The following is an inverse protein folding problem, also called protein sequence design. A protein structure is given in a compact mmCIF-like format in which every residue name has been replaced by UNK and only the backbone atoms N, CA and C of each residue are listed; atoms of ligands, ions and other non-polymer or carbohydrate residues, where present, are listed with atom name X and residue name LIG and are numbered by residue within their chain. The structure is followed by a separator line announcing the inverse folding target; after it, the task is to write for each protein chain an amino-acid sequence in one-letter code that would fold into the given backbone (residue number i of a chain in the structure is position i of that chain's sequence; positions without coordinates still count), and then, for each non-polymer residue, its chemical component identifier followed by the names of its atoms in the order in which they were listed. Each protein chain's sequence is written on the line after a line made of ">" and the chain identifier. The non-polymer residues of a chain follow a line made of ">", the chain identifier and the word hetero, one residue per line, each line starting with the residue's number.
data_IF_129002599051
#
_entry.id   IF_129002599051
#
_cell.length_a   1.000
_cell.length_b   1.000
_cell.length_c   1.000
_cell.angle_alpha   90.00
_cell.angle_beta   90.00
_cell.angle_gamma   90.00
#
_symmetry.space_group_name_H-M   'P 1'
#
loop_
_entity.id
_entity.type
_entity.pdbx_description
1 polymer ?
#
# COMPACT_ATOMS: atom_id res chain seq x y z
N UNK A 1 19.68 -25.62 -12.42
CA UNK A 1 18.90 -25.10 -11.28
C UNK A 1 17.68 -24.28 -11.91
N UNK A 2 16.89 -24.91 -11.17
CA UNK A 2 15.43 -24.30 -10.96
C UNK A 2 15.41 -22.87 -10.57
N UNK A 3 14.41 -22.07 -11.13
CA UNK A 3 14.34 -20.23 -11.57
C UNK A 3 13.79 -20.18 -9.51
N UNK A 4 14.49 -19.45 -9.23
CA UNK A 4 13.52 -18.95 -8.11
C UNK A 4 12.37 -17.81 -8.14
N UNK A 5 11.36 -18.92 -8.01
CA UNK A 5 9.61 -18.52 -8.19
C UNK A 5 8.87 -17.31 -7.00
N UNK A 6 9.50 -16.35 -6.73
CA UNK A 6 9.61 -15.35 -5.76
C UNK A 6 8.21 -14.67 -5.88
N UNK A 7 6.97 -14.96 -6.82
CA UNK A 7 6.19 -14.48 -7.15
C UNK A 7 4.90 -14.88 -6.25
N UNK A 8 5.44 -15.81 -6.45
CA UNK A 8 4.46 -17.15 -5.13
C UNK A 8 3.68 -16.63 -4.53
N UNK A 9 4.90 -15.67 -3.71
CA UNK A 9 4.54 -15.04 -2.25
C UNK A 9 3.55 -14.15 -2.22
N UNK A 10 4.19 -13.32 -3.10
CA UNK A 10 3.21 -11.92 -3.60
C UNK A 10 1.92 -12.25 -4.53
N UNK A 11 1.77 -13.09 -4.47
CA UNK A 11 0.43 -13.69 -5.76
C UNK A 11 -0.43 -13.21 -5.14
N UNK A 12 -0.91 -13.58 -3.65
CA UNK A 12 -2.04 -12.56 -3.60
C UNK A 12 -2.23 -11.33 -3.43
N UNK A 13 -1.53 -10.79 -3.16
CA UNK A 13 -1.59 -9.45 -3.13
C UNK A 13 -1.73 -8.90 -4.92
N UNK A 14 -0.86 -9.08 -5.85
CA UNK A 14 -1.54 -8.89 -7.49
C UNK A 14 -2.41 -9.40 -7.42
N UNK A 15 -3.50 -10.61 -7.22
CA UNK A 15 -4.69 -11.30 -7.25
C UNK A 15 -5.30 -10.10 -7.16
N UNK A 16 -5.27 -9.84 -5.85
CA UNK A 16 -6.27 -8.41 -5.04
C UNK A 16 -5.94 -7.45 -6.31
N UNK A 17 -4.80 -6.68 -6.40
CA UNK A 17 -4.62 -5.84 -7.42
C UNK A 17 -5.47 -5.65 -8.55
N UNK A 18 -5.62 -7.24 -9.41
CA UNK A 18 -5.98 -7.31 -10.41
C UNK A 18 -7.65 -7.18 -10.25
N UNK A 19 -8.37 -8.43 -8.94
CA UNK A 19 -9.50 -7.63 -8.92
C UNK A 19 -9.94 -6.42 -8.75
N UNK A 20 -9.36 -5.36 -8.24
CA UNK A 20 -8.98 -4.07 -8.27
C UNK A 20 -9.16 -3.33 -9.40
N UNK A 21 -9.26 -3.79 -10.40
CA UNK A 21 -8.53 -3.09 -11.76
C UNK A 21 -7.52 -2.19 -11.75
N UNK A 22 -6.29 -2.66 -10.57
CA UNK A 22 -5.32 -1.69 -10.85
C UNK A 22 -3.84 -2.97 -11.21
N UNK A 23 -4.02 -3.92 -11.69
CA UNK A 23 -3.30 -4.77 -12.64
C UNK A 23 -3.60 -5.37 -13.70
N UNK A 24 -3.73 -4.77 -14.82
CA UNK A 24 -3.55 -5.28 -16.25
C UNK A 24 -2.78 -6.64 -16.34
N UNK A 25 -3.07 -7.04 -17.50
CA UNK A 25 -2.41 -8.45 -17.79
C UNK A 25 -1.29 -8.19 -18.93
N UNK A 26 -0.24 -9.07 -18.95
CA UNK A 26 0.80 -8.84 -19.58
C UNK A 26 2.02 -7.62 -18.62
N UNK A 27 2.85 -7.24 -19.79
CA UNK A 27 4.00 -6.48 -19.16
C UNK A 27 3.75 -4.99 -19.29
N UNK A 28 3.15 -4.58 -20.58
CA UNK A 28 2.56 -3.33 -20.30
C UNK A 28 1.11 -2.64 -19.56
N UNK A 29 1.05 -1.50 -19.72
CA UNK A 29 0.54 -0.75 -19.01
C UNK A 29 -1.06 -1.12 -19.44
N UNK A 30 -2.08 -0.08 -19.41
CA UNK A 30 -3.35 -0.59 -19.33
C UNK A 30 -3.59 -0.49 -21.36
N UNK A 31 -4.46 -1.67 -21.64
CA UNK A 31 -4.69 -1.32 -23.48
C UNK A 31 -5.87 -1.35 -23.37
N UNK A 32 -6.31 -0.92 -24.55
CA UNK A 32 -7.83 -1.12 -25.21
C UNK A 32 -8.21 -1.99 -25.06
N UNK A 33 -8.73 -3.22 -23.94
CA UNK A 33 -9.48 -4.18 -23.62
C UNK A 33 -10.96 -4.29 -22.92
N UNK A 34 -11.81 -4.96 -21.94
CA UNK A 34 -12.54 -4.92 -21.34
C UNK A 34 -12.24 -5.26 -20.32
N UNK A 35 -10.70 -5.18 -19.59
CA UNK A 35 -10.09 -5.31 -18.41
C UNK A 35 -9.89 -3.41 -18.25
N UNK A 36 -9.53 -3.02 -19.41
CA UNK A 36 -8.79 -1.27 -18.58
C UNK A 36 -10.55 -0.44 -18.89
N UNK A 37 -11.40 -1.32 -19.45
CA UNK A 37 -12.80 -0.18 -19.39
C UNK A 37 -13.60 -0.99 -18.03
N UNK A 38 -13.31 -2.19 -17.42
CA UNK A 38 -13.59 -2.60 -16.40
C UNK A 38 -13.21 -1.50 -15.26
N UNK A 39 -11.64 -1.83 -15.45
CA UNK A 39 -10.73 -0.78 -14.37
C UNK A 39 -11.27 0.91 -14.45
N UNK A 40 -11.32 1.64 -15.49
CA UNK A 40 -12.00 2.97 -15.37
C UNK A 40 -13.19 3.00 -14.97
N UNK A 41 -14.28 2.22 -15.23
CA UNK A 41 -15.80 2.15 -14.31
C UNK A 41 -15.30 1.97 -13.02
N UNK A 42 -14.77 1.21 -12.64
CA UNK A 42 -14.58 1.02 -11.28
C UNK A 42 -14.23 1.85 -10.62
N UNK A 43 -12.59 2.05 -10.84
CA UNK A 43 -11.88 3.57 -10.10
C UNK A 43 -12.34 4.85 -10.31
N UNK A 44 -13.57 5.36 -11.53
CA UNK A 44 -14.17 6.22 -11.36
C UNK A 44 -15.15 6.11 -10.38
N UNK A 45 -16.32 5.23 -10.28
CA UNK A 45 -17.32 5.00 -9.63
C UNK A 45 -17.14 4.92 -7.70
N UNK A 46 -16.50 3.70 -7.67
CA UNK A 46 -15.94 3.80 -6.30
C UNK A 46 -14.46 4.77 -5.89
N UNK A 47 -13.66 4.88 -6.26
CA UNK A 47 -12.45 5.88 -5.91
C UNK A 47 -13.24 7.09 -6.11
N UNK A 48 -13.28 7.79 -7.37
CA UNK A 48 -13.98 8.82 -7.59
C UNK A 48 -14.83 9.54 -7.47
N UNK A 49 -15.95 8.65 -7.20
CA UNK A 49 -17.28 8.68 -7.67
C UNK A 49 -17.28 9.19 -5.68
N UNK A 50 -16.76 8.53 -4.94
CA UNK A 50 -17.03 8.07 -3.46
C UNK A 50 -16.33 9.65 -2.49
N UNK A 51 -14.92 9.51 -3.10
CA UNK A 51 -14.24 10.70 -2.29
C UNK A 51 -14.82 12.14 -3.13
N UNK A 52 -15.56 12.38 -4.18
CA UNK A 52 -16.37 13.44 -4.35
C UNK A 52 -17.13 14.26 -3.66
N UNK A 53 -18.23 13.25 -3.31
CA UNK A 53 -19.70 12.63 -2.62
C UNK A 53 -19.05 13.24 -1.43
N UNK A 54 -18.15 12.31 -0.22
CA UNK A 54 -17.37 13.35 1.09
C UNK A 54 -16.77 14.58 0.91
N UNK A 55 -15.35 14.65 0.00
CA UNK A 55 -15.66 16.43 -0.31
C UNK A 55 -16.88 17.06 -0.56
N UNK A 56 -17.87 17.37 -1.24
CA UNK A 56 -18.73 18.01 -1.07
C UNK A 56 -19.16 18.17 0.14
N UNK A 57 -19.56 17.42 0.60
CA UNK A 57 -20.29 17.50 2.32
C UNK A 57 -19.30 18.37 3.01
N UNK A 58 -18.43 18.48 3.28
CA UNK A 58 -17.42 19.11 3.49
C UNK A 58 -18.08 20.99 4.07
N UNK A 59 -18.43 21.34 2.77
CA UNK A 59 -19.08 22.70 2.48
C UNK A 59 -20.40 22.46 2.94
N UNK A 60 -21.02 21.60 3.48
CA UNK A 60 -22.55 21.83 4.25
C UNK A 60 -22.05 21.70 5.45
N UNK A 61 -20.94 20.84 6.79
CA UNK A 61 -20.74 20.35 7.71
C UNK A 61 -20.11 21.40 8.07
N UNK A 62 -19.34 22.69 7.65
CA UNK A 62 -18.03 22.87 8.10
C UNK A 62 -18.14 23.54 9.59
N UNK A 63 -19.36 24.15 9.51
CA UNK A 63 -20.07 25.23 10.99
C UNK A 63 -19.89 24.30 12.44
N UNK A 64 -20.11 22.43 11.86
CA UNK A 64 -20.62 22.22 13.37
C UNK A 64 -18.71 21.53 13.48
N UNK A 65 -17.84 21.80 14.12
CA UNK A 65 -16.31 21.42 14.66
C UNK A 65 -16.27 19.78 14.48
N UNK A 66 -17.23 19.32 15.58
CA UNK A 66 -17.73 17.70 16.25
C UNK A 66 -17.71 16.86 14.51
N UNK A 67 -18.85 17.40 13.53
CA UNK A 67 -18.93 16.82 12.70
C UNK A 67 -17.93 17.25 11.74
N UNK A 68 -17.29 17.90 11.25
CA UNK A 68 -16.05 18.54 10.13
C UNK A 68 -15.14 17.32 11.16
N UNK A 69 -14.86 17.62 11.51
CA UNK A 69 -13.71 16.79 12.42
C UNK A 69 -13.62 14.90 12.33
N UNK A 70 -14.91 14.65 12.83
CA UNK A 70 -15.66 13.51 12.28
C UNK A 70 -15.34 13.07 10.68
N UNK A 71 -15.75 13.85 9.61
CA UNK A 71 -15.74 13.62 8.39
C UNK A 71 -13.93 13.64 7.68
N UNK A 72 -13.48 14.92 8.13
CA UNK A 72 -12.42 15.09 7.87
C UNK A 72 -11.21 14.09 7.68
N UNK A 73 -10.58 13.13 8.83
CA UNK A 73 -9.70 12.53 8.87
C UNK A 73 -9.78 11.19 7.80
N UNK A 74 -11.11 10.98 7.84
CA UNK A 74 -11.63 10.11 6.49
C UNK A 74 -11.56 10.77 5.37
N UNK A 75 -12.07 11.66 4.98
CA UNK A 75 -11.71 12.54 3.65
C UNK A 75 -10.38 12.50 3.42
N UNK A 76 -9.68 13.11 4.47
CA UNK A 76 -8.12 13.08 3.80
C UNK A 76 -7.50 11.91 3.52
N UNK A 77 -8.04 10.83 4.23
CA UNK A 77 -7.09 9.38 3.81
C UNK A 77 -8.11 8.87 2.96
N UNK A 78 -8.88 9.14 2.33
CA UNK A 78 -9.34 8.55 1.17
C UNK A 78 -8.96 9.96 -0.02
N UNK A 79 -8.80 10.84 -0.13
CA UNK A 79 -8.06 11.78 -0.75
C UNK A 79 -6.67 11.44 -1.09
N UNK A 80 -5.57 10.75 0.13
CA UNK A 80 -4.52 9.92 -0.31
C UNK A 80 -4.72 8.74 -0.92
N UNK A 81 -5.71 8.02 -0.46
CA UNK A 81 -5.70 6.84 -1.87
C UNK A 81 -6.17 6.87 -3.11
N UNK A 82 -7.14 8.01 -3.52
CA UNK A 82 -7.13 8.67 -4.76
C UNK A 82 -5.52 9.04 -5.16
N UNK A 83 -4.97 9.90 -4.83
CA UNK A 83 -3.41 9.92 -4.98
C UNK A 83 -2.37 8.66 -5.10
N UNK A 84 -2.68 7.89 -4.53
CA UNK A 84 -2.29 6.47 -4.44
C UNK A 84 -2.71 5.88 -5.83
N UNK A 85 -3.39 5.75 -6.19
CA UNK A 85 -4.07 5.06 -7.24
C UNK A 85 -3.89 5.84 -8.64
N UNK A 86 -3.76 7.14 -8.78
CA UNK A 86 -3.60 7.91 -9.66
C UNK A 86 -2.09 7.72 -9.99
N UNK A 87 -1.21 7.54 -9.02
CA UNK A 87 0.29 7.62 -9.31
C UNK A 87 0.65 6.27 -9.82
N UNK A 88 -0.08 5.42 -9.05
CA UNK A 88 0.22 3.87 -9.43
C UNK A 88 -0.43 3.35 -10.58
N UNK A 89 -1.68 3.68 -11.48
CA UNK A 89 -2.37 3.29 -12.66
C UNK A 89 -1.48 3.79 -13.94
N UNK A 90 -1.04 5.38 -13.40
CA UNK A 90 0.10 5.80 -14.24
C UNK A 90 1.48 5.59 -14.45
N UNK A 91 1.77 5.00 -13.41
CA UNK A 91 3.56 4.19 -13.32
C UNK A 91 3.28 2.38 -13.68
N UNK A 92 1.74 1.91 -14.09
CA UNK A 92 1.88 0.76 -13.99
C UNK A 92 2.89 0.06 -15.49
N UNK A 93 3.22 0.83 -16.40
CA UNK A 93 4.12 0.15 -16.98
C UNK A 93 5.43 -0.19 -16.38
N UNK A 94 5.88 0.80 -15.66
CA UNK A 94 7.20 0.51 -14.89
C UNK A 94 7.37 0.02 -13.55
N UNK A 95 6.22 -0.21 -13.53
CA UNK A 95 5.79 -1.24 -11.97
C UNK A 95 6.11 -2.66 -12.78
N UNK A 96 5.64 -3.03 -13.85
CA UNK A 96 5.70 -4.11 -14.56
C UNK A 96 7.71 -3.99 -15.04
N UNK A 97 7.69 -3.43 -15.47
CA UNK A 97 9.28 -3.71 -15.48
C UNK A 97 10.68 -4.04 -14.90
N UNK A 98 10.09 -3.30 -13.75
CA UNK A 98 10.36 -3.86 -12.16
C UNK A 98 10.44 -5.23 -11.93
N UNK A 99 8.96 -6.09 -12.28
CA UNK A 99 8.83 -7.22 -11.75
C UNK A 99 9.51 -8.16 -13.05
N UNK A 100 9.49 -7.34 -13.90
CA UNK A 100 10.57 -8.28 -15.20
C UNK A 100 12.03 -8.71 -14.78
N UNK A 101 12.44 -7.47 -14.23
CA UNK A 101 13.97 -6.93 -13.75
C UNK A 101 14.29 -7.98 -12.78
N UNK A 102 13.26 -8.54 -11.60
CA UNK A 102 13.37 -9.59 -10.57
C UNK A 102 13.50 -10.65 -11.41
N UNK A 103 12.93 -10.99 -12.35
CA UNK A 103 12.85 -12.04 -13.20
C UNK A 103 14.67 -12.58 -14.32
N UNK A 104 15.17 -11.41 -14.02
CA UNK A 104 16.71 -11.45 -15.09
C UNK A 104 17.55 -12.47 -14.35
N UNK A 105 18.43 -13.11 -14.73
CA UNK A 105 19.43 -14.28 -14.41
C UNK A 105 20.13 -13.45 -13.65
N UNK A 106 20.80 -12.28 -13.33
CA UNK A 106 21.61 -11.35 -12.96
C UNK A 106 20.77 -11.41 -11.13
N UNK A 107 19.69 -11.15 -11.36
CA UNK A 107 18.68 -11.16 -10.03
C UNK A 107 18.51 -12.48 -9.08
N UNK A 108 18.59 -13.48 -9.66
CA UNK A 108 18.49 -14.64 -9.53
C UNK A 108 19.58 -15.36 -8.44
N UNK A 109 18.90 -15.72 -7.43
CA UNK A 109 19.80 -16.48 -6.37
C UNK A 109 21.01 -17.48 -7.05
N UNK A 110 22.18 -17.73 -6.62
CA UNK A 110 22.96 -18.84 -7.68
C UNK A 110 22.96 -20.06 -6.28
N UNK A 111 23.16 -19.97 -4.90
CA UNK A 111 23.41 -20.55 -3.97
C UNK A 111 22.54 -20.21 -2.94
N UNK A 112 22.97 -21.94 -2.08
CA UNK A 112 21.24 -22.00 -0.98
C UNK A 112 21.30 -20.84 0.19
N UNK A 113 22.28 -20.20 0.19
CA UNK A 113 22.14 -19.23 1.58
C UNK A 113 21.59 -17.77 0.79
N UNK A 114 22.10 -17.36 -0.74
CA UNK A 114 21.09 -16.42 -0.93
C UNK A 114 19.47 -16.88 -0.85
N UNK A 115 18.62 -18.21 -1.60
CA UNK A 115 17.36 -18.54 -1.39
C UNK A 115 17.39 -17.82 0.06
N UNK A 116 17.72 -18.27 0.86
CA UNK A 116 17.11 -18.40 2.37
C UNK A 116 17.00 -16.50 2.84
N UNK A 117 18.09 -16.03 2.02
CA UNK A 117 17.94 -14.46 2.31
C UNK A 117 16.56 -13.70 1.57
N UNK A 118 16.24 -14.56 0.52
CA UNK A 118 15.26 -14.34 -0.06
C UNK A 118 13.54 -14.60 0.42
N UNK A 119 13.81 -16.22 1.06
CA UNK A 119 12.75 -16.75 1.57
C UNK A 119 12.64 -15.76 2.96
N UNK A 120 13.79 -15.38 3.95
CA UNK A 120 13.30 -14.51 5.09
C UNK A 120 12.54 -13.49 4.73
N UNK A 121 12.94 -12.69 3.70
CA UNK A 121 12.60 -11.93 3.61
C UNK A 121 11.17 -11.20 3.37
N UNK A 122 10.85 -12.64 1.77
CA UNK A 122 9.44 -12.85 1.95
C UNK A 122 8.80 -13.60 2.70
N UNK A 123 8.84 -13.92 3.60
CA UNK A 123 8.22 -14.59 4.99
C UNK A 123 7.98 -13.60 6.05
N UNK A 124 8.62 -12.39 6.23
CA UNK A 124 8.98 -10.89 6.71
C UNK A 124 7.77 -9.90 6.17
N UNK A 125 7.83 -10.06 4.81
CA UNK A 125 7.03 -9.38 4.03
C UNK A 125 5.46 -9.92 4.26
N UNK A 126 4.95 -11.12 4.45
CA UNK A 126 3.73 -11.58 4.31
C UNK A 126 3.55 -11.46 5.59
N UNK A 127 4.32 -11.90 6.63
CA UNK A 127 4.26 -11.63 8.07
C UNK A 127 3.37 -10.02 8.22
N UNK A 128 3.74 -9.01 7.89
CA UNK A 128 3.66 -7.77 8.18
C UNK A 128 2.81 -7.65 7.12
N UNK A 129 2.09 -8.08 5.81
CA UNK A 129 0.96 -7.98 4.81
C UNK A 129 0.15 -8.10 5.75
N UNK A 130 -0.07 -9.66 6.36
CA UNK A 130 -1.12 -9.76 7.35
C UNK A 130 -1.38 -9.51 8.45
N UNK A 131 -0.14 -8.46 8.97
CA UNK A 131 -0.80 -7.76 10.26
C UNK A 131 -1.22 -6.58 9.49
N UNK A 132 -1.16 -6.05 8.53
CA UNK A 132 -1.63 -4.95 7.97
C UNK A 132 -3.33 -4.90 7.81
N UNK A 133 -3.76 -6.53 7.01
CA UNK A 133 -5.33 -6.64 7.46
C UNK A 133 -6.22 -6.52 8.85
N UNK A 134 -4.67 -6.84 9.65
CA UNK A 134 -5.82 -7.03 11.01
C UNK A 134 -6.32 -5.93 11.53
N UNK A 135 -5.68 -5.15 11.83
CA UNK A 135 -7.01 -3.58 12.37
C UNK A 135 -7.84 -2.85 11.31
N UNK A 136 -7.10 -3.56 9.69
CA UNK A 136 -7.98 -2.60 8.45
C UNK A 136 -9.52 -3.37 8.19
N UNK A 137 -9.83 -4.34 8.45
CA UNK A 137 -10.69 -5.46 7.96
C UNK A 137 -11.74 -4.94 9.38
N UNK A 138 -11.69 -4.99 10.84
CA UNK A 138 -12.10 -4.84 11.43
C UNK A 138 -12.64 -3.36 11.79
N UNK A 139 -11.84 -2.56 11.24
CA UNK A 139 -12.37 -0.94 10.78
C UNK A 139 -13.66 -0.77 10.19
N UNK A 140 -13.32 -1.32 9.06
CA UNK A 140 -14.22 -0.94 7.66
C UNK A 140 -15.56 -1.75 8.41
N UNK A 141 -15.43 -3.21 8.90
CA UNK A 141 -16.62 -3.66 9.61
C UNK A 141 -17.45 -2.78 10.60
N UNK A 142 -16.67 -2.25 11.40
CA UNK A 142 -17.29 -1.87 12.38
C UNK A 142 -18.28 -0.15 12.16
N UNK A 143 -17.05 0.45 11.40
CA UNK A 143 -18.23 1.16 10.33
C UNK A 143 -18.99 1.02 9.79
N UNK A 144 -19.03 0.24 9.21
CA UNK A 144 -20.41 -0.33 8.32
C UNK A 144 -21.35 -0.64 8.96
N UNK A 145 -21.51 -1.39 10.12
CA UNK A 145 -21.84 -2.09 11.17
C UNK A 145 -22.83 -1.27 11.86
N UNK A 146 -22.22 -0.18 12.40
CA UNK A 146 -22.26 1.00 13.61
C UNK A 146 -23.89 1.85 13.52
N UNK A 147 -24.25 2.29 12.15
CA UNK A 147 -25.25 2.36 11.75
C UNK A 147 -26.79 1.65 12.21
N UNK A 148 -26.11 0.76 12.38
CA UNK A 148 -27.73 -0.84 12.35
C UNK A 148 -27.61 -0.99 14.03
N UNK A 149 -26.04 -0.47 14.54
CA UNK A 149 -26.16 -1.59 16.11
C UNK A 149 -26.48 -0.61 17.11
N UNK A 150 -26.45 0.91 16.78
CA UNK A 150 -26.60 1.88 17.48
C UNK A 150 -28.23 2.42 17.11
N UNK A 151 -28.79 1.93 16.11
CA UNK A 151 -30.54 1.75 15.33
C UNK A 151 -30.30 3.38 14.37
N UNK A 152 -29.42 4.02 14.62
CA UNK A 152 -29.85 5.15 13.34
C UNK A 152 -29.91 4.92 12.15
N UNK A 153 -29.73 3.77 11.59
CA UNK A 153 -30.21 3.54 10.42
C UNK A 153 -31.82 3.28 10.06
N UNK A 154 -32.33 3.50 11.26
CA UNK A 154 -33.72 3.50 10.89
C UNK A 154 -33.93 5.66 10.98
N UNK A 155 -33.31 5.89 11.29
CA UNK A 155 -32.95 7.88 10.78
C UNK A 155 -32.24 7.85 9.43
N UNK A 156 -31.97 7.09 8.81
CA UNK A 156 -31.52 7.18 7.48
C UNK A 156 -29.77 7.55 7.68
N UNK A 157 -29.30 7.22 8.74
CA UNK A 157 -27.88 7.39 8.80
C UNK A 157 -26.95 6.43 8.05
N UNK A 158 -26.37 7.10 7.07
CA UNK A 158 -25.40 6.58 5.87
C UNK A 158 -23.92 6.24 7.14
N UNK A 159 -23.21 5.34 6.96
CA UNK A 159 -22.07 4.71 7.48
C UNK A 159 -21.05 5.95 7.31
N UNK A 160 -20.83 6.75 6.36
CA UNK A 160 -19.85 7.48 5.89
C UNK A 160 -20.91 9.42 5.61
N UNK A 161 -20.36 9.94 6.46
CA UNK A 161 -21.26 11.18 6.07
C UNK A 161 -20.58 12.07 5.07
N UNK A 162 -21.49 11.70 3.80
CA UNK A 162 -21.56 11.92 2.55
C UNK A 162 -22.75 13.06 2.17
N UNK A 163 -22.68 14.05 1.06
CA UNK A 163 -23.66 14.47 0.29
C UNK A 163 -23.64 13.91 -0.79
N UNK A 164 -24.82 13.63 -1.77
CA UNK A 164 -25.91 13.31 -2.34
C UNK A 164 -26.65 14.01 -3.36
N UNK A 165 -27.09 13.78 -4.58
CA UNK A 165 -28.19 15.26 -5.50
C UNK A 165 -29.11 14.74 -5.47
N UNK A 166 -29.33 13.50 -4.53
CA UNK A 166 -30.85 12.98 -4.32
C UNK A 166 -31.53 12.72 -3.17
N UNK A 167 -32.48 13.03 -2.71
CA UNK A 167 -33.05 12.59 -1.14
C UNK A 167 -32.89 10.55 -1.06
N UNK A 168 -31.54 10.74 -0.20
CA UNK A 168 -31.12 9.30 0.45
C UNK A 168 -31.72 9.27 1.81
N UNK A 169 -32.60 9.54 1.92
CA UNK A 169 -33.78 8.86 2.80
C UNK A 169 -35.18 8.45 2.45
N UNK A 170 -35.19 8.16 1.09
CA UNK A 170 -36.41 8.06 0.40
C UNK A 170 -35.99 6.09 0.10
N UNK A 171 -36.32 5.17 0.13
CA UNK A 171 -36.49 3.63 -0.62
C UNK A 171 -36.70 3.99 -2.10
N UNK A 172 -35.98 3.29 -2.96
CA UNK A 172 -34.60 2.48 -2.25
C UNK A 172 -33.10 3.24 -2.79
N UNK A 173 -33.43 4.20 -2.27
CA UNK A 173 -32.42 5.29 -2.64
C UNK A 173 -31.19 5.03 -1.15
N UNK A 174 -31.91 4.71 -0.08
CA UNK A 174 -30.65 4.68 1.12
C UNK A 174 -30.19 3.49 0.68
N UNK A 175 -30.67 2.29 0.54
CA UNK A 175 -30.26 0.66 0.21
C UNK A 175 -29.11 0.82 -0.72
N UNK A 176 -29.27 1.29 -1.79
CA UNK A 176 -28.25 2.04 -3.23
C UNK A 176 -27.15 2.72 -2.77
N UNK A 177 -27.42 3.13 -1.63
CA UNK A 177 -26.51 4.46 -1.44
C UNK A 177 -25.78 3.73 -0.02
N UNK A 178 -26.37 2.87 0.66
CA UNK A 178 -25.40 2.05 1.55
C UNK A 178 -24.26 1.23 1.57
N UNK A 179 -25.08 0.51 0.36
CA UNK A 179 -24.52 -0.75 -0.57
C UNK A 179 -22.70 -0.03 -1.25
N UNK A 180 -23.41 1.06 -2.22
CA UNK A 180 -22.49 2.04 -2.89
C UNK A 180 -21.16 2.22 -1.79
N UNK A 181 -21.45 2.77 -1.04
CA UNK A 181 -20.35 2.91 0.21
C UNK A 181 -19.70 2.32 1.01
N UNK A 182 -19.96 0.67 1.07
CA UNK A 182 -19.67 -0.04 1.68
C UNK A 182 -18.89 -0.80 0.58
N UNK A 183 -19.06 -1.11 -0.76
CA UNK A 183 -18.39 -1.38 -1.76
C UNK A 183 -17.31 -0.02 -2.24
N UNK A 184 -17.24 0.65 -2.22
CA UNK A 184 -16.33 2.36 -2.05
C UNK A 184 -15.31 1.88 -1.47
N UNK A 185 -15.93 1.81 0.19
CA UNK A 185 -14.76 2.10 1.11
C UNK A 185 -13.84 1.01 1.52
N UNK A 186 -14.65 -0.12 1.14
CA UNK A 186 -13.42 -1.62 1.03
C UNK A 186 -13.09 -1.57 -0.26
N UNK A 187 -13.33 -1.15 -1.53
CA UNK A 187 -12.26 -0.93 -2.35
C UNK A 187 -11.48 -0.14 -2.74
N UNK A 188 -11.84 1.28 -2.09
CA UNK A 188 -10.38 2.24 -1.54
C UNK A 188 -9.42 1.55 -0.67
N UNK A 189 -10.03 0.94 0.76
CA UNK A 189 -8.60 0.56 1.37
C UNK A 189 -8.00 -0.81 0.53
N UNK A 190 -8.58 -1.81 -0.12
CA UNK A 190 -7.88 -2.70 -0.30
C UNK A 190 -7.02 -2.34 -1.47
N UNK A 191 -7.34 -0.98 -2.07
CA UNK A 191 -6.17 -0.64 -3.45
C UNK A 191 -5.15 -0.07 -2.68
N UNK A 192 -4.97 0.84 -1.47
CA UNK A 192 -4.44 1.34 -0.64
C UNK A 192 -3.48 0.64 0.02
N UNK A 193 -3.92 -0.44 1.07
CA UNK A 193 -3.28 -1.66 1.24
C UNK A 193 -2.59 -2.04 0.05
N UNK A 194 -3.06 -3.02 -1.23
CA UNK A 194 -1.83 -3.66 -1.68
C UNK A 194 -0.89 -2.86 -2.49
N UNK A 195 -1.46 -1.56 -2.48
CA UNK A 195 -0.58 -0.88 -3.51
C UNK A 195 0.63 -0.57 -1.93
N UNK A 196 0.99 -0.55 -1.04
CA UNK A 196 1.70 -0.02 0.10
C UNK A 196 2.11 -1.34 0.56
N UNK A 197 1.92 -2.60 0.50
CA UNK A 197 2.25 -3.82 0.39
C UNK A 197 3.35 -3.93 -0.39
N UNK A 198 2.66 -3.84 -1.96
CA UNK A 198 3.55 -4.11 -2.92
C UNK A 198 5.00 -3.16 -3.35
N UNK A 199 4.69 -2.25 -2.50
CA UNK A 199 5.81 -1.22 -2.18
C UNK A 199 6.96 -1.51 -1.39
N UNK A 200 6.54 -2.09 -0.26
CA UNK A 200 7.48 -2.98 0.54
C UNK A 200 8.20 -4.17 0.01
N UNK A 201 7.61 -4.85 -0.69
CA UNK A 201 7.64 -5.76 -1.17
C UNK A 201 9.13 -5.69 -2.50
N UNK A 202 8.75 -4.66 -2.97
CA UNK A 202 9.41 -3.91 -4.06
C UNK A 202 11.57 -3.75 -3.78
N UNK A 203 10.69 -2.74 -1.78
CA UNK A 203 12.07 -2.37 -1.51
C UNK A 203 12.86 -3.46 -0.02
N UNK A 204 11.83 -4.53 -0.21
CA UNK A 204 12.44 -5.60 0.69
C UNK A 204 13.54 -6.10 -0.55
N UNK A 205 13.11 -6.33 -1.92
CA UNK A 205 14.11 -7.09 -2.91
C UNK A 205 14.92 -6.30 -3.26
N UNK A 206 14.99 -4.84 -3.19
CA UNK A 206 16.00 -4.33 -3.34
C UNK A 206 17.03 -4.51 -2.11
N UNK A 207 16.64 -4.51 -1.19
CA UNK A 207 17.16 -4.82 0.16
C UNK A 207 18.06 -6.49 0.11
N UNK A 208 17.52 -7.70 -0.06
CA UNK A 208 17.89 -8.87 -0.42
C UNK A 208 18.92 -8.56 -1.47
N UNK A 209 19.02 -7.48 -2.81
CA UNK A 209 19.69 -7.83 -3.83
C UNK A 209 21.26 -7.47 -3.46
N UNK A 210 21.12 -6.40 -2.58
CA UNK A 210 22.38 -5.99 -1.83
C UNK A 210 22.71 -7.29 -1.21
N UNK A 211 22.40 -7.69 -0.35
CA UNK A 211 22.71 -9.01 0.69
C UNK A 211 23.81 -10.12 -0.67
N UNK A 212 22.70 -10.35 -1.38
CA UNK A 212 23.40 -11.41 -2.55
C UNK A 212 24.46 -10.23 -2.97
N UNK A 213 24.75 -9.32 -3.74
CA UNK A 213 25.70 -8.43 -4.21
C UNK A 213 27.27 -8.56 -3.00
N UNK A 214 27.00 -8.49 -2.22
CA UNK A 214 27.93 -8.32 -0.70
C UNK A 214 28.40 -9.91 -0.36
N UNK A 215 27.75 -10.82 -0.61
CA UNK A 215 27.73 -12.21 -0.79
C UNK A 215 28.60 -12.70 -1.72
N UNK A 216 28.59 -12.31 -2.75
CA UNK A 216 29.32 -12.64 -4.27
C UNK A 216 30.63 -11.86 -4.42
N UNK A 217 30.58 -10.78 -3.63
CA UNK A 217 32.01 -9.66 -3.67
C UNK A 217 32.79 -10.91 -2.16
N UNK A 218 32.31 -10.99 -1.57
CA UNK A 218 32.82 -12.08 -0.47
C UNK A 218 33.22 -13.17 -0.59
N UNK A 219 32.76 -13.84 -1.34
CA UNK A 219 33.18 -15.39 -1.85
C UNK A 219 33.85 -15.14 -3.74
N UNK A 220 34.25 -13.86 -3.58
CA UNK A 220 35.24 -13.31 -4.61
C UNK A 220 36.29 -14.57 -5.09
N UNK A 221 36.79 -15.12 -5.39
CA UNK A 221 37.48 -16.63 -5.96
C UNK A 221 38.75 -15.85 -6.49
N UNK A 222 40.02 -16.92 -6.06
CA UNK A 222 41.22 -16.17 -6.72
C UNK A 222 41.00 -16.28 -8.59
N UNK A 223 40.63 -17.55 -8.90
CA UNK A 223 40.21 -17.59 -10.38
C UNK A 223 38.85 -17.08 -11.10
N UNK A 224 39.26 -16.59 -12.02
CA UNK A 224 38.53 -15.62 -12.96
C UNK A 224 37.75 -14.41 -11.63
N UNK A 225 38.96 -14.53 -11.00
CA UNK A 225 38.48 -12.94 -10.46
C UNK A 225 38.04 -11.74 -11.29
N UNK A 226 38.88 -10.99 -12.05
CA UNK A 226 38.44 -10.26 -12.95
C UNK A 226 36.79 -10.26 -13.61
N UNK A 227 36.67 -11.30 -14.21
CA UNK A 227 35.03 -11.83 -14.74
C UNK A 227 34.28 -11.53 -13.18
N UNK A 228 34.59 -12.43 -12.13
CA UNK A 228 33.59 -11.87 -11.23
C UNK A 228 33.25 -10.98 -10.52
N UNK A 229 34.38 -10.07 -10.77
CA UNK A 229 34.28 -8.24 -10.31
C UNK A 229 33.51 -7.64 -11.54
N UNK A 230 33.66 -8.46 -12.38
CA UNK A 230 32.96 -7.75 -13.78
C UNK A 230 31.33 -7.87 -13.14
N UNK A 231 31.53 -9.24 -13.32
CA UNK A 231 29.97 -9.17 -12.73
C UNK A 231 29.07 -8.55 -11.53
N UNK A 232 29.85 -8.70 -10.48
CA UNK A 232 29.68 -8.02 -9.32
C UNK A 232 28.99 -6.39 -9.77
N UNK A 233 30.00 -5.45 -10.25
CA UNK A 233 29.72 -4.30 -10.46
C UNK A 233 28.74 -4.18 -11.68
N UNK A 234 28.44 -5.09 -12.60
CA UNK A 234 27.02 -4.86 -13.54
C UNK A 234 25.55 -5.07 -12.22
N UNK A 235 25.78 -5.95 -11.57
CA UNK A 235 24.88 -6.53 -10.10
C UNK A 235 24.05 -5.00 -9.80
N UNK A 236 25.50 -4.44 -8.89
CA UNK A 236 25.14 -3.46 -8.21
C UNK A 236 24.66 -2.48 -9.39
N UNK A 237 25.57 -1.66 -10.52
CA UNK A 237 24.70 -1.03 -11.39
C UNK A 237 23.71 -1.34 -11.53
N UNK A 238 22.56 -2.50 -11.93
CA UNK A 238 21.44 -2.79 -12.21
C UNK A 238 20.65 -2.61 -10.66
N UNK A 239 20.72 -2.95 -9.88
CA UNK A 239 20.29 -2.71 -8.56
C UNK A 239 20.14 -1.23 -8.23
N UNK A 240 21.04 -0.05 -8.42
CA UNK A 240 21.14 0.89 -8.06
C UNK A 240 19.74 1.39 -9.02
N UNK A 241 19.81 1.19 -10.75
CA UNK A 241 18.59 1.54 -11.42
C UNK A 241 17.45 1.15 -11.09
N UNK A 242 17.73 0.03 -10.01
CA UNK A 242 16.55 -0.65 -10.04
C UNK A 242 15.80 -0.16 -8.94
N UNK A 243 16.56 0.33 -7.58
CA UNK A 243 16.34 1.44 -6.40
C UNK A 243 15.42 2.67 -7.19
N UNK A 244 16.39 3.29 -8.02
CA UNK A 244 15.88 4.17 -8.63
C UNK A 244 14.82 4.40 -9.36
N UNK A 245 14.44 3.49 -9.73
CA UNK A 245 13.13 3.24 -10.94
C UNK A 245 12.58 3.22 -9.72
N UNK A 246 12.49 2.37 -8.68
CA UNK A 246 11.41 2.28 -7.68
C UNK A 246 11.25 3.37 -7.12
N UNK A 247 11.76 4.50 -6.34
CA UNK A 247 11.99 5.57 -5.88
C UNK A 247 10.95 6.83 -7.07
N UNK A 248 11.28 6.65 -8.17
CA UNK A 248 10.54 7.94 -8.73
C UNK A 248 9.44 7.50 -8.77
N UNK A 249 8.32 6.68 -8.65
CA UNK A 249 7.07 6.67 -8.29
C UNK A 249 6.88 6.57 -6.21
N UNK A 250 7.50 5.97 -5.77
CA UNK A 250 7.03 6.17 -4.40
C UNK A 250 7.69 7.24 -3.66
N UNK A 251 8.25 7.82 -4.01
CA UNK A 251 9.03 9.32 -3.14
C UNK A 251 7.46 10.02 -2.40
N UNK A 252 7.17 10.36 -3.98
CA UNK A 252 5.75 11.33 -4.14
C UNK A 252 4.61 10.45 -2.81
N UNK A 253 4.77 9.49 -3.20
CA UNK A 253 3.41 8.60 -2.27
C UNK A 253 4.17 8.67 -0.86
N UNK A 254 5.36 8.47 -0.58
CA UNK A 254 5.75 8.21 0.75
C UNK A 254 5.67 9.44 1.41
N UNK A 255 5.65 10.83 0.85
CA UNK A 255 5.65 11.85 1.07
C UNK A 255 4.24 12.19 1.65
N UNK A 256 3.65 11.93 0.82
CA UNK A 256 1.96 12.39 0.98
C UNK A 256 1.75 11.32 2.02
N UNK A 257 1.63 10.11 1.86
CA UNK A 257 1.70 9.38 2.90
C UNK A 257 1.72 9.52 4.42
N UNK A 258 3.56 9.84 4.47
CA UNK A 258 3.26 10.43 6.22
C UNK A 258 3.08 11.60 6.41
N UNK A 259 2.99 12.87 5.70
CA UNK A 259 2.30 13.77 6.16
C UNK A 259 0.36 13.57 6.69
N UNK A 260 -0.10 12.81 5.45
CA UNK A 260 -1.35 12.45 5.68
C UNK A 260 -1.75 11.79 7.09
N UNK A 261 -0.92 10.68 7.50
CA UNK A 261 -0.60 9.95 8.28
C UNK A 261 -0.64 10.43 9.72
N UNK A 262 0.32 11.74 9.62
CA UNK A 262 0.44 12.31 10.69
C UNK A 262 -0.65 13.41 11.37
N UNK A 263 -1.40 13.59 10.31
CA UNK A 263 -2.72 14.73 10.40
C UNK A 263 -3.57 13.88 10.74
N UNK A 264 -3.83 12.43 10.01
CA UNK A 264 -5.16 11.69 10.66
C UNK A 264 -4.47 10.43 11.85
N UNK A 265 -3.89 10.40 12.23
CA UNK A 265 -3.55 10.21 13.47
C UNK A 265 -3.69 11.03 14.43
N UNK A 266 -3.56 12.83 14.25
CA UNK A 266 -3.81 13.60 15.61
C UNK A 266 -5.03 13.71 15.66
N UNK A 267 -5.86 14.12 14.15
CA UNK A 267 -7.28 14.18 14.56
C UNK A 267 -8.01 12.41 15.23
N UNK A 268 -7.61 11.66 14.65
CA UNK A 268 -7.91 10.49 15.25
C UNK A 268 -7.86 10.37 17.30
N UNK A 269 -6.68 10.77 17.56
CA UNK A 269 -6.32 10.76 19.09
C UNK A 269 -7.36 11.70 19.67
N UNK A 270 -7.69 12.85 18.93
CA UNK A 270 -8.80 14.27 19.56
C UNK A 270 -10.07 13.08 19.27
N UNK A 271 -10.76 12.90 18.27
CA UNK A 271 -11.78 11.91 18.17
C UNK A 271 -12.05 10.89 19.66
N UNK A 272 -10.65 9.99 19.93
CA UNK A 272 -10.85 9.14 21.01
C UNK A 272 -10.75 9.89 22.37
N UNK A 273 -10.95 11.39 22.11
CA UNK A 273 -11.69 11.62 23.54
C UNK A 273 -12.95 12.56 23.44
N UNK A 274 -13.49 12.03 22.47
CA UNK A 274 -14.58 13.23 22.39
C UNK A 274 -15.58 11.67 22.56
N UNK A 275 -15.40 10.46 22.29
CA UNK A 275 -16.48 9.27 21.94
C UNK A 275 -16.20 8.86 23.07
N UNK A 276 -17.80 8.09 23.70
CA UNK A 276 -17.72 7.20 25.05
C UNK A 276 -16.25 6.06 24.74
N UNK A 277 -16.00 6.21 25.94
CA UNK A 277 -14.99 5.26 26.53
C UNK A 277 -15.94 3.49 25.82
N UNK A 278 -14.88 3.04 25.53
CA UNK A 278 -15.38 1.42 25.58
C UNK A 278 -16.41 1.13 24.48
N UNK A 279 -16.69 2.25 23.64
CA UNK A 279 -17.99 2.09 22.79
C UNK A 279 -17.69 1.45 21.23
N UNK A 280 -18.45 0.96 20.03
CA UNK A 280 -17.91 0.49 19.33
C UNK A 280 -17.22 1.52 18.61
N UNK A 281 -17.43 3.05 18.47
CA UNK A 281 -16.87 4.06 17.59
C UNK A 281 -15.08 4.13 18.55
N UNK A 282 -14.97 3.92 19.67
CA UNK A 282 -13.93 4.05 20.18
C UNK A 282 -13.09 2.74 19.58
N UNK A 283 -13.09 1.36 20.09
CA UNK A 283 -12.88 0.49 18.89
C UNK A 283 -12.62 0.85 17.70
N UNK A 284 -13.82 1.58 16.56
CA UNK A 284 -13.29 1.55 15.80
C UNK A 284 -11.79 2.38 15.39
N UNK A 285 -11.52 3.63 16.10
CA UNK A 285 -10.79 4.54 15.82
C UNK A 285 -9.56 4.24 16.58
N UNK A 286 -9.46 3.08 17.20
CA UNK A 286 -8.28 2.46 17.48
C UNK A 286 -7.81 1.27 17.04
N UNK A 287 -8.55 0.65 16.32
CA UNK A 287 -8.09 -0.05 14.95
C UNK A 287 -7.68 0.92 14.02
N UNK A 288 -8.32 1.64 13.38
CA UNK A 288 -7.94 2.66 12.42
C UNK A 288 -6.72 3.50 12.75
N UNK A 289 -6.67 3.98 14.69
CA UNK A 289 -5.30 4.18 14.61
C UNK A 289 -3.93 3.03 14.08
N UNK A 290 -4.55 2.29 14.52
CA UNK A 290 -3.59 0.92 14.16
C UNK A 290 -2.82 0.66 12.82
N UNK A 291 -4.19 0.64 12.15
CA UNK A 291 -3.92 0.66 10.48
C UNK A 291 -3.02 1.77 10.32
N UNK A 292 -3.29 2.88 10.46
CA UNK A 292 -2.38 3.61 9.88
C UNK A 292 -0.92 4.03 10.27
N UNK A 293 -1.01 3.32 11.71
CA UNK A 293 0.57 3.01 12.29
C UNK A 293 1.12 1.72 11.14
N UNK A 294 0.39 0.67 11.11
CA UNK A 294 1.14 -0.21 10.66
C UNK A 294 1.69 0.09 9.15
N UNK A 295 0.60 0.64 8.79
CA UNK A 295 1.14 1.64 7.23
C UNK A 295 2.46 2.44 7.02
N UNK A 296 2.50 3.01 8.13
CA UNK A 296 3.77 4.40 8.48
C UNK A 296 4.69 3.33 8.79
N UNK A 297 4.88 1.91 9.90
CA UNK A 297 5.98 1.47 9.94
C UNK A 297 6.33 0.26 8.84
N UNK A 298 5.30 -0.21 7.93
CA UNK A 298 5.64 -0.89 6.64
C UNK A 298 7.24 0.42 5.46
N UNK A 299 6.42 1.72 5.31
CA UNK A 299 7.35 2.87 4.75
C UNK A 299 8.67 2.91 5.28
N UNK A 300 8.65 3.13 6.85
CA UNK A 300 9.65 3.11 7.59
C UNK A 300 10.58 1.76 7.58
N UNK A 301 10.03 0.79 7.81
CA UNK A 301 10.91 -0.62 8.40
C UNK A 301 11.48 -1.09 6.87
N UNK A 302 10.91 -1.22 6.04
CA UNK A 302 11.37 -1.71 4.38
C UNK A 302 12.87 -0.76 4.10
N UNK A 303 12.16 1.01 4.03
CA UNK A 303 12.90 1.93 3.39
C UNK A 303 14.43 1.91 3.95
N UNK A 304 13.64 2.09 5.47
CA UNK A 304 15.47 1.62 6.20
C UNK A 304 16.17 0.49 5.97
N UNK A 305 15.99 -0.41 6.02
CA UNK A 305 16.64 -1.70 6.20
C UNK A 305 17.06 -2.21 4.35
N UNK A 306 16.11 -0.90 3.09
CA UNK A 306 17.19 -1.39 1.77
C UNK A 306 18.57 -0.19 1.69
N UNK A 307 18.20 0.96 2.85
CA UNK A 307 19.12 2.13 2.95
C UNK A 307 20.28 1.07 4.04
N UNK A 308 20.25 0.82 4.50
CA UNK A 308 21.27 0.06 5.72
C UNK A 308 21.94 -1.23 4.75
N UNK A 309 21.17 -1.74 4.04
CA UNK A 309 22.36 -2.42 3.40
C UNK A 309 22.74 -2.18 1.81
N UNK A 310 22.41 -0.61 1.89
CA UNK A 310 22.80 -0.23 0.68
C UNK A 310 24.15 0.46 1.02
N UNK A 311 23.99 0.88 2.15
CA UNK A 311 25.73 2.00 2.34
C UNK A 311 26.29 1.29 3.38
N UNK A 312 25.55 0.67 4.59
CA UNK A 312 26.26 -0.37 5.89
C UNK A 312 27.30 -1.08 5.52
N UNK A 313 26.83 -1.51 4.40
CA UNK A 313 27.96 -2.73 4.41
C UNK A 313 29.45 -1.60 3.21
N UNK A 314 29.48 -0.15 3.02
CA UNK A 314 30.56 0.62 2.37
C UNK A 314 31.80 0.68 4.41
N UNK A 315 30.90 0.85 5.42
CA UNK A 315 31.66 1.25 6.66
C UNK A 315 32.00 -0.11 7.42
N UNK A 316 32.20 -1.13 7.22
CA UNK A 316 32.71 -2.22 8.26
C UNK A 316 34.29 -2.91 7.32
N UNK A 317 35.06 -2.17 6.54
CA UNK A 317 36.23 -2.85 6.37
C UNK A 317 37.28 -1.50 6.55
N UNK A 318 37.60 -1.38 6.89
CA UNK A 318 39.24 -0.79 7.52
C UNK A 318 39.25 -1.31 9.30
N UNK A 319 39.91 -2.15 9.50
CA UNK A 319 40.31 -2.49 10.49
C UNK A 319 41.89 -1.18 11.02
N UNK A 320 41.63 -0.48 11.87
CA UNK A 320 42.79 0.32 11.97
C UNK A 320 44.03 -0.06 12.75
N UNK A 321 44.72 -0.55 11.88
CA UNK A 321 45.91 -1.34 12.51
C UNK A 321 46.67 -0.30 13.55
#
# INVERSE_FOLDING_TARGET
>A
MEKFDWKLTIKANIASLKVLGLWPEGNEGYKKNLYTLYAFISLNLFVNGHNFFQTMNIFFVYTDLQALTALVFITITDLMALVKVYYFVRNMKQLKNLMVTLDEKLFQPKYFNQKLVFISGLNFWKFTYVLYHIPVVPTLSAWIVYPVLDGSAKDYRLPFSAWYPYNTKISPFYQITYIYQIVSIWFMAFSALNMDALMAALMMFVGAQCDILADNVKNLGHTDYNTHLLECVKHHKKILSFAADCNKFFDKIALGQFFTSALTLALTMFQLTVVAPLSSEFYSLLFYAGAMTTEIFLYCWFGNEAEIKNFGKRGTTIPKS
#
